data_IF_135452673563
#
_entry.id   IF_135452673563
#
_cell.length_a   1.000
_cell.length_b   1.000
_cell.length_c   1.000
_cell.angle_alpha   90.00
_cell.angle_beta   90.00
_cell.angle_gamma   90.00
#
_symmetry.space_group_name_H-M   'P 1'
#
loop_
_entity.id
_entity.type
_entity.pdbx_description
1 polymer ?
#
# COMPACT_ATOMS: atom_id res chain seq x y z
N UNK A 1 -45.43 3.34 38.13
CA UNK A 1 -45.42 3.14 36.54
C UNK A 1 -44.12 4.61 36.44
N UNK A 2 -43.61 5.51 37.19
CA UNK A 2 -42.27 5.99 37.11
C UNK A 2 -40.79 5.15 36.79
N UNK A 3 -40.99 4.13 37.12
CA UNK A 3 -39.91 3.66 36.69
C UNK A 3 -39.71 2.50 35.59
N UNK A 4 -41.03 1.89 35.00
CA UNK A 4 -40.78 1.12 34.04
C UNK A 4 -40.77 1.99 33.13
N UNK A 5 -41.32 3.76 32.95
CA UNK A 5 -40.89 4.52 32.02
C UNK A 5 -39.37 4.64 31.91
N UNK A 6 -38.41 4.67 32.77
CA UNK A 6 -37.27 5.09 32.67
C UNK A 6 -36.74 4.03 32.00
N UNK A 7 -36.84 2.61 32.51
CA UNK A 7 -36.17 1.45 32.08
C UNK A 7 -36.10 1.43 30.41
N UNK A 8 -37.63 2.00 29.71
CA UNK A 8 -37.58 1.49 28.23
C UNK A 8 -36.95 2.73 27.65
N UNK A 9 -36.94 4.22 28.35
CA UNK A 9 -36.22 5.09 27.38
C UNK A 9 -34.64 4.65 27.54
N UNK A 10 -34.20 3.87 28.92
CA UNK A 10 -32.79 3.59 28.46
C UNK A 10 -32.72 2.56 27.46
N UNK A 11 -33.45 1.74 27.44
CA UNK A 11 -33.00 0.30 26.68
C UNK A 11 -33.76 0.78 24.84
N UNK A 12 -34.40 1.97 24.85
CA UNK A 12 -34.21 2.67 23.48
C UNK A 12 -33.39 3.67 22.89
N UNK A 13 -32.86 4.15 24.31
CA UNK A 13 -31.36 5.12 23.75
C UNK A 13 -30.13 4.06 23.57
N UNK A 14 -30.14 3.00 24.32
CA UNK A 14 -29.10 1.98 24.37
C UNK A 14 -29.30 1.75 22.29
N UNK A 15 -30.92 0.87 22.26
CA UNK A 15 -31.26 0.71 20.55
C UNK A 15 -31.05 1.57 19.57
N UNK A 16 -30.83 2.55 19.82
CA UNK A 16 -30.44 4.01 19.20
C UNK A 16 -28.78 4.09 18.80
N UNK A 17 -28.14 4.13 19.81
CA UNK A 17 -26.76 3.83 19.74
C UNK A 17 -26.50 2.69 19.27
N UNK A 18 -27.26 1.58 19.48
CA UNK A 18 -26.41 0.34 18.37
C UNK A 18 -26.90 0.30 17.04
N UNK A 19 -28.20 0.89 16.53
CA UNK A 19 -28.27 1.54 15.39
C UNK A 19 -27.67 2.55 14.60
N UNK A 20 -27.34 3.56 14.99
CA UNK A 20 -26.38 4.20 14.96
C UNK A 20 -25.09 4.24 14.51
N UNK A 21 -24.62 2.74 14.90
CA UNK A 21 -23.24 2.42 14.52
C UNK A 21 -23.14 1.58 13.22
N UNK A 22 -24.44 1.18 12.81
CA UNK A 22 -24.84 0.25 11.67
C UNK A 22 -24.26 1.07 10.43
N UNK A 23 -24.50 2.10 10.39
CA UNK A 23 -25.17 3.12 8.87
C UNK A 23 -24.15 3.91 8.49
N UNK A 24 -23.00 4.10 9.44
CA UNK A 24 -21.39 5.14 9.56
C UNK A 24 -20.78 4.80 8.02
N UNK A 25 -20.43 3.58 8.05
CA UNK A 25 -19.10 3.58 7.24
C UNK A 25 -18.92 3.83 5.77
N UNK A 26 -20.38 3.74 4.99
CA UNK A 26 -20.57 4.65 3.47
C UNK A 26 -20.12 5.83 3.57
N UNK A 27 -20.62 6.71 4.50
CA UNK A 27 -20.39 8.37 4.33
C UNK A 27 -19.10 8.65 4.57
N UNK A 28 -18.56 7.76 5.50
CA UNK A 28 -16.73 8.05 5.83
C UNK A 28 -16.35 8.05 4.70
N UNK A 29 -16.18 6.62 4.11
CA UNK A 29 -15.30 5.97 3.04
C UNK A 29 -15.34 7.23 1.52
N UNK A 30 -16.60 7.75 1.47
CA UNK A 30 -16.92 8.81 0.98
C UNK A 30 -16.19 9.92 0.97
N UNK A 31 -16.32 10.30 2.29
CA UNK A 31 -15.27 11.75 2.51
C UNK A 31 -14.12 11.33 2.55
N UNK A 32 -13.53 10.01 2.89
CA UNK A 32 -12.01 9.60 2.56
C UNK A 32 -12.00 9.72 0.89
N UNK A 33 -12.62 9.10 0.35
CA UNK A 33 -12.40 9.17 -1.26
C UNK A 33 -12.38 10.32 -1.77
N UNK A 34 -13.03 11.32 -1.04
CA UNK A 34 -13.32 13.21 -1.32
C UNK A 34 -11.41 14.01 -1.30
N UNK A 35 -11.66 13.33 -0.31
CA UNK A 35 -10.35 14.06 0.35
C UNK A 35 -9.27 13.56 -0.14
N UNK A 36 -8.91 12.71 -0.93
CA UNK A 36 -7.68 11.83 -1.33
C UNK A 36 -8.01 12.34 -2.76
N UNK A 37 -9.11 12.72 -3.58
CA UNK A 37 -8.77 13.47 -4.67
C UNK A 37 -8.52 14.72 -5.13
N UNK A 38 -8.47 15.64 -3.75
CA UNK A 38 -8.07 16.71 -3.25
C UNK A 38 -6.59 16.81 -2.99
N UNK A 39 -5.88 15.68 -2.98
CA UNK A 39 -4.18 16.28 -2.61
C UNK A 39 -3.93 16.74 -3.86
N UNK A 40 -3.15 17.40 -3.66
CA UNK A 40 -2.12 18.04 -4.37
C UNK A 40 -0.83 17.79 -4.02
N UNK A 41 -0.17 17.88 -2.60
CA UNK A 41 0.67 17.62 -2.09
C UNK A 41 1.12 16.73 -0.73
N UNK A 42 1.70 15.97 -0.74
CA UNK A 42 1.97 15.69 0.81
C UNK A 42 3.41 15.05 0.86
N UNK A 43 3.86 14.80 2.48
CA UNK A 43 4.79 14.03 2.87
C UNK A 43 3.75 12.34 3.06
N UNK A 44 4.96 11.72 2.66
CA UNK A 44 4.38 9.94 2.44
C UNK A 44 5.36 8.83 3.03
N UNK A 45 4.82 7.95 3.98
CA UNK A 45 5.60 6.81 3.88
C UNK A 45 4.89 5.70 3.56
N UNK A 46 5.30 4.77 2.60
CA UNK A 46 4.78 4.01 1.73
C UNK A 46 5.13 2.51 2.44
N UNK A 47 4.77 1.33 2.78
CA UNK A 47 5.75 0.13 2.66
C UNK A 47 5.03 -1.01 1.66
N UNK A 48 5.30 -1.36 0.33
CA UNK A 48 4.68 -2.94 -0.04
C UNK A 48 5.51 -3.82 0.36
N UNK A 49 5.27 -4.59 0.10
CA UNK A 49 5.67 -6.13 0.45
C UNK A 49 4.66 -7.28 -0.71
N UNK A 50 5.38 -8.46 -1.37
CA UNK A 50 5.04 -9.36 -1.66
C UNK A 50 5.73 -10.64 -1.20
N UNK A 51 4.69 -11.46 -0.54
CA UNK A 51 4.83 -12.88 -0.18
C UNK A 51 4.27 -14.21 -1.12
N UNK A 52 5.38 -14.84 -1.33
CA UNK A 52 4.40 -16.11 -1.95
C UNK A 52 5.08 -17.06 -1.64
N UNK A 53 4.47 -18.52 -1.69
CA UNK A 53 4.72 -19.62 -1.59
C UNK A 53 4.35 -20.68 -2.34
N UNK A 54 5.12 -21.17 -2.81
CA UNK A 54 5.36 -22.06 -4.09
C UNK A 54 5.32 -24.14 -3.95
N UNK A 55 4.38 -24.72 -3.76
CA UNK A 55 5.22 -25.91 -3.89
C UNK A 55 5.63 -26.28 -5.25
N UNK A 56 7.61 -27.28 -4.65
CA UNK A 56 8.04 -27.43 -5.70
C UNK A 56 8.80 -28.65 -5.27
N UNK A 57 7.96 -30.06 -5.69
CA UNK A 57 8.06 -31.26 -5.48
C UNK A 57 7.74 -31.30 -4.18
N UNK A 58 9.03 -32.00 -3.43
CA UNK A 58 9.20 -32.27 -1.70
C UNK A 58 8.82 -31.14 -1.09
N UNK A 59 9.17 -29.87 -1.57
CA UNK A 59 9.86 -28.55 -0.99
C UNK A 59 8.47 -27.18 -1.49
N UNK A 60 8.61 -26.55 -0.11
CA UNK A 60 8.13 -25.34 -0.53
C UNK A 60 9.39 -24.05 -0.43
N UNK A 61 8.86 -23.54 -1.63
CA UNK A 61 9.92 -22.47 -1.95
C UNK A 61 8.80 -20.54 -1.47
N UNK A 62 9.46 -20.39 -0.58
CA UNK A 62 8.86 -18.93 -0.03
C UNK A 62 9.79 -17.53 -0.88
N UNK A 63 9.18 -17.24 -1.34
CA UNK A 63 9.69 -15.64 -1.79
C UNK A 63 9.58 -14.22 -1.01
N UNK A 64 10.07 -13.14 -0.79
CA UNK A 64 9.77 -12.06 -0.44
C UNK A 64 10.60 -10.72 -1.33
N UNK A 65 9.37 -10.15 -1.51
CA UNK A 65 9.47 -8.85 -2.22
C UNK A 65 9.31 -7.50 -0.96
N UNK A 66 10.01 -6.55 -1.23
CA UNK A 66 9.91 -5.53 -0.02
C UNK A 66 10.41 -3.99 -0.27
N UNK A 67 9.27 -2.86 -0.46
CA UNK A 67 10.14 -1.69 -0.83
C UNK A 67 9.45 -0.69 0.19
N UNK A 68 10.41 0.31 0.72
CA UNK A 68 9.87 1.01 1.54
C UNK A 68 10.11 2.41 0.90
N UNK A 69 9.50 3.22 0.45
CA UNK A 69 9.44 4.82 0.06
C UNK A 69 9.12 5.99 1.07
N UNK A 70 9.97 6.90 1.05
CA UNK A 70 9.63 7.35 2.28
C UNK A 70 9.73 9.20 1.33
N UNK A 71 8.82 9.99 1.84
CA UNK A 71 9.55 11.65 0.90
C UNK A 71 8.20 12.50 0.66
N UNK A 72 8.44 13.54 -0.40
CA UNK A 72 7.47 14.29 -0.33
C UNK A 72 6.94 14.30 -1.95
N UNK A 73 5.92 14.39 -2.10
CA UNK A 73 5.77 14.81 -3.54
C UNK A 73 4.49 15.93 -3.79
N UNK A 74 4.34 16.33 -4.70
CA UNK A 74 3.36 17.35 -5.28
C UNK A 74 2.95 16.61 -6.67
N UNK A 75 1.79 16.67 -7.21
CA UNK A 75 1.21 15.95 -8.05
C UNK A 75 0.86 16.92 -9.41
N UNK A 76 0.83 17.81 -8.92
CA UNK A 76 0.54 18.80 -10.26
C UNK A 76 1.11 20.05 -9.88
N UNK A 77 2.30 20.63 -10.74
CA UNK A 77 3.22 20.08 -11.53
C UNK A 77 3.63 18.67 -11.31
N UNK A 78 3.73 17.44 -11.72
CA UNK A 78 4.45 16.57 -10.64
C UNK A 78 5.51 16.92 -10.27
N UNK A 79 6.28 16.55 -8.79
CA UNK A 79 7.28 16.70 -8.85
C UNK A 79 7.32 15.48 -7.09
N UNK A 80 8.73 15.22 -7.49
CA UNK A 80 8.79 14.51 -5.59
C UNK A 80 10.05 14.26 -5.30
N UNK A 81 10.75 14.43 -3.94
CA UNK A 81 12.42 13.22 -3.57
C UNK A 81 11.61 12.36 -2.83
N UNK A 82 12.50 11.38 -2.50
CA UNK A 82 12.23 10.29 -1.81
C UNK A 82 13.51 9.50 -1.41
N UNK A 83 12.90 8.44 -0.20
CA UNK A 83 14.34 7.72 0.41
C UNK A 83 13.71 6.43 -0.26
N UNK A 84 14.63 5.75 -0.80
CA UNK A 84 13.86 4.48 -1.82
C UNK A 84 14.29 2.70 -1.11
N UNK A 85 14.07 2.23 -0.55
CA UNK A 85 14.74 1.18 0.11
C UNK A 85 13.94 0.13 0.08
N UNK A 86 14.52 -1.30 -1.37
CA UNK A 86 14.29 -2.16 -1.63
C UNK A 86 14.72 -3.74 -1.36
N UNK A 87 14.37 -4.47 -1.00
CA UNK A 87 14.78 -6.12 -0.25
C UNK A 87 14.08 -7.06 -1.23
N UNK A 88 15.02 -8.24 -1.22
CA UNK A 88 14.80 -9.48 -1.54
C UNK A 88 15.10 -10.53 -0.64
N UNK A 89 14.08 -11.26 -0.75
CA UNK A 89 14.06 -12.71 0.40
C UNK A 89 13.99 -14.04 -0.51
N UNK A 90 14.57 -15.11 -0.31
CA UNK A 90 14.27 -16.52 -0.08
C UNK A 90 14.74 -17.39 0.50
N UNK A 91 13.62 -18.47 0.48
CA UNK A 91 14.31 -19.52 1.52
C UNK A 91 13.45 -20.88 0.67
N UNK A 92 14.12 -22.23 1.21
CA UNK A 92 13.54 -23.37 0.25
C UNK A 92 13.50 -24.44 1.46
N UNK A 93 12.47 -25.04 1.81
CA UNK A 93 12.15 -25.36 3.27
C UNK A 93 11.28 -27.04 2.86
N UNK A 94 11.68 -27.80 3.59
CA UNK A 94 11.29 -29.01 3.54
C UNK A 94 9.22 -28.62 3.98
N UNK A 95 8.85 -29.54 2.69
CA UNK A 95 6.76 -29.31 3.69
C UNK A 95 6.44 -29.04 4.15
N UNK A 96 6.85 -30.15 5.26
CA UNK A 96 6.79 -30.45 6.72
C UNK A 96 7.00 -29.08 7.62
N UNK A 97 7.82 -28.35 7.16
CA UNK A 97 7.93 -27.16 8.19
C UNK A 97 6.45 -26.06 8.47
N UNK A 98 6.41 -25.85 8.80
CA UNK A 98 5.14 -24.79 9.88
C UNK A 98 5.95 -23.07 8.86
N UNK A 99 4.96 -22.88 8.09
CA UNK A 99 5.25 -21.51 7.60
C UNK A 99 5.12 -20.36 8.68
N UNK A 100 5.12 -20.62 10.12
CA UNK A 100 5.27 -19.94 11.18
C UNK A 100 6.57 -19.63 11.95
N UNK A 101 7.15 -20.64 12.01
CA UNK A 101 8.43 -21.19 12.00
C UNK A 101 9.91 -20.67 11.19
N UNK A 102 9.38 -20.55 9.87
CA UNK A 102 10.10 -19.96 8.63
C UNK A 102 10.82 -18.28 9.16
N UNK A 103 11.60 -18.11 9.77
CA UNK A 103 12.53 -17.13 9.83
C UNK A 103 12.74 -16.69 8.40
N UNK A 104 12.51 -15.76 7.47
CA UNK A 104 13.27 -15.44 6.36
C UNK A 104 14.04 -14.61 6.75
N UNK A 105 15.54 -15.89 7.17
CA UNK A 105 16.89 -15.25 7.54
C UNK A 105 17.48 -15.25 6.41
N UNK A 106 18.64 -14.30 6.04
CA UNK A 106 19.63 -14.59 6.24
C UNK A 106 20.80 -14.68 5.25
N UNK A 107 20.07 -15.82 4.07
CA UNK A 107 21.27 -16.21 3.23
C UNK A 107 20.98 -15.47 1.59
N UNK A 108 19.89 -14.98 1.79
CA UNK A 108 19.98 -14.35 0.07
C UNK A 108 19.06 -12.58 0.31
N UNK A 109 19.32 -12.10 1.66
CA UNK A 109 18.66 -10.70 1.74
C UNK A 109 19.46 -9.74 0.76
N UNK A 110 19.29 -9.14 -0.02
CA UNK A 110 19.35 -8.07 -0.72
C UNK A 110 18.91 -6.84 -0.53
N UNK A 111 19.24 -6.07 0.30
CA UNK A 111 18.97 -4.38 0.20
C UNK A 111 20.09 -3.54 -0.76
N UNK A 112 19.09 -2.49 -1.27
CA UNK A 112 19.36 -1.61 -2.05
C UNK A 112 18.62 -0.09 -1.86
N UNK A 113 19.10 0.74 -1.52
CA UNK A 113 19.19 1.84 -0.83
C UNK A 113 19.34 3.12 -1.53
N UNK A 114 18.27 3.70 -2.51
CA UNK A 114 18.64 4.92 -3.08
C UNK A 114 17.90 6.09 -2.78
N UNK A 115 18.44 7.36 -3.18
CA UNK A 115 17.56 8.47 -3.22
C UNK A 115 16.99 8.83 -4.61
N UNK A 116 15.94 9.07 -4.57
CA UNK A 116 15.33 9.34 -5.62
C UNK A 116 14.80 10.87 -5.60
N UNK A 117 14.92 11.49 -6.66
CA UNK A 117 14.67 12.83 -7.14
C UNK A 117 13.95 13.20 -8.24
N UNK A 118 12.54 13.53 -8.81
CA UNK A 118 11.97 14.18 -9.31
C UNK A 118 11.49 15.87 -9.25
N UNK A 119 12.21 16.37 -10.31
CA UNK A 119 12.06 17.88 -10.55
C UNK A 119 10.56 18.57 -10.99
N UNK A 120 10.35 17.68 -12.46
CA UNK A 120 9.39 17.79 -12.86
C UNK A 120 9.12 16.45 -13.95
N UNK A 121 7.79 16.17 -14.68
CA UNK A 121 7.29 15.18 -14.93
C UNK A 121 8.60 14.42 -15.84
N UNK A 122 8.63 13.35 -16.12
CA UNK A 122 9.26 12.40 -17.00
C UNK A 122 11.30 12.74 -16.70
N UNK A 123 11.03 13.13 -16.03
CA UNK A 123 12.72 14.18 -15.14
C UNK A 123 12.99 12.95 -13.85
N UNK A 124 13.34 11.83 -14.12
CA UNK A 124 13.77 11.13 -12.74
C UNK A 124 15.57 10.74 -12.61
N UNK A 125 15.83 11.60 -11.34
CA UNK A 125 17.38 10.92 -11.14
C UNK A 125 17.52 9.83 -9.47
N UNK A 126 17.94 9.19 -9.74
CA UNK A 126 18.42 8.18 -8.94
C UNK A 126 19.53 8.92 -8.14
N UNK A 127 20.16 8.92 -6.79
CA UNK A 127 21.15 9.27 -6.34
C UNK A 127 21.81 7.91 -5.71
N UNK A 128 22.88 7.21 -5.82
CA UNK A 128 23.30 6.23 -4.91
C UNK A 128 24.59 6.39 -3.90
N UNK A 129 24.87 6.16 -3.01
CA UNK A 129 26.38 6.74 -2.30
C UNK A 129 27.11 5.44 -2.38
N UNK A 130 28.12 6.26 -3.00
CA UNK A 130 29.46 4.91 -3.33
C UNK A 130 30.27 5.04 -2.36
N UNK A 131 30.56 3.71 -2.14
CA UNK A 131 31.45 3.56 -0.56
C UNK A 131 32.77 3.99 -1.00
N UNK A 132 32.98 4.28 -1.93
CA UNK A 132 34.56 4.96 -2.26
C UNK A 132 34.88 6.46 -1.26
N UNK A 133 35.04 5.84 0.03
CA UNK A 133 35.99 6.57 0.86
C UNK A 133 35.34 8.23 0.93
N UNK A 134 34.62 9.01 -0.04
CA UNK A 134 34.24 10.11 0.73
C UNK A 134 32.79 10.29 0.34
N UNK A 135 31.86 8.99 0.69
CA UNK A 135 30.45 9.54 1.12
C UNK A 135 29.49 10.42 -0.20
N UNK A 136 30.16 10.80 -1.30
CA UNK A 136 29.48 11.49 -2.75
C UNK A 136 28.47 10.44 -3.11
N UNK A 137 27.39 11.60 -3.06
CA UNK A 137 26.58 11.39 -3.97
C UNK A 137 26.70 11.09 -5.41
N UNK A 138 26.74 9.72 -6.06
CA UNK A 138 26.44 9.59 -7.65
C UNK A 138 25.14 9.90 -8.07
N UNK A 139 24.70 10.80 -8.75
CA UNK A 139 23.85 10.94 -9.46
C UNK A 139 23.72 10.31 -10.95
N UNK A 140 22.44 9.30 -11.50
CA UNK A 140 22.15 9.43 -12.66
C UNK A 140 20.98 9.53 -12.96
N UNK A 141 20.57 9.58 -14.53
CA UNK A 141 18.95 9.91 -15.23
C UNK A 141 18.39 8.62 -15.13
N UNK A 142 17.25 7.93 -14.67
CA UNK A 142 16.76 7.19 -14.38
C UNK A 142 15.73 7.16 -15.55
N UNK A 143 15.16 6.32 -16.50
CA UNK A 143 14.08 5.82 -16.84
C UNK A 143 12.98 4.88 -16.46
N UNK A 144 11.68 5.22 -16.68
CA UNK A 144 10.80 4.28 -15.99
C UNK A 144 10.46 3.88 -14.33
N UNK A 145 11.21 4.71 -13.62
CA UNK A 145 10.72 5.02 -12.15
C UNK A 145 9.57 5.97 -12.25
N UNK A 146 8.73 5.15 -11.88
CA UNK A 146 7.25 6.09 -11.81
C UNK A 146 7.32 6.72 -10.49
N UNK A 147 6.05 7.77 -10.23
CA UNK A 147 6.12 8.40 -8.75
C UNK A 147 5.24 7.50 -8.32
N UNK A 148 5.66 7.20 -6.69
CA UNK A 148 4.64 6.18 -5.72
C UNK A 148 3.39 6.48 -5.83
N UNK A 149 2.93 5.23 -5.26
CA UNK A 149 1.12 5.14 -6.02
C UNK A 149 1.18 5.60 -4.11
N UNK A 150 0.25 6.57 -4.25
CA UNK A 150 0.03 6.78 -2.69
C UNK A 150 -1.35 6.50 -2.43
N UNK A 151 -2.30 5.43 -3.13
CA UNK A 151 -3.68 4.77 -2.66
C UNK A 151 -4.71 6.41 -3.53
N UNK A 152 -4.28 7.17 -4.41
CA UNK A 152 -5.69 8.84 -4.44
C UNK A 152 -5.82 8.22 -6.37
N UNK A 153 -4.72 6.85 -6.74
CA UNK A 153 -5.17 6.55 -8.19
C UNK A 153 -6.71 6.31 -8.10
N UNK A 154 -7.17 6.17 -9.60
CA UNK A 154 -8.87 5.92 -10.09
C UNK A 154 -8.69 4.47 -9.39
N UNK A 155 -7.77 3.13 -9.33
CA UNK A 155 -7.59 2.05 -9.11
C UNK A 155 -8.47 1.79 -8.06
N UNK A 156 -7.34 2.59 -6.84
CA UNK A 156 -7.58 2.44 -5.46
C UNK A 156 -9.05 2.71 -5.25
N UNK A 157 -9.62 4.17 -5.44
CA UNK A 157 -10.79 5.17 -5.46
C UNK A 157 -11.76 4.25 -6.08
N UNK A 158 -11.72 3.49 -6.98
CA UNK A 158 -12.89 2.81 -7.34
C UNK A 158 -13.25 1.51 -6.62
N UNK A 159 -11.81 0.66 -6.05
CA UNK A 159 -12.35 -0.05 -5.23
C UNK A 159 -12.92 0.40 -3.71
N UNK A 160 -12.73 1.21 -3.04
CA UNK A 160 -12.89 2.23 -1.93
C UNK A 160 -14.80 2.18 -2.31
N UNK A 161 -14.73 2.84 -3.04
CA UNK A 161 -16.30 3.31 -3.31
C UNK A 161 -16.95 1.91 -3.57
N UNK A 162 -16.34 1.19 -4.61
CA UNK A 162 -17.42 -0.15 -4.93
C UNK A 162 -17.39 -1.12 -3.30
N UNK A 163 -16.51 -1.05 -2.51
CA UNK A 163 -17.27 -2.19 -1.29
C UNK A 163 -17.48 -0.81 0.11
N UNK A 164 -17.86 0.27 -0.15
CA UNK A 164 -18.29 1.68 0.87
C UNK A 164 -19.35 1.44 1.45
N UNK A 165 -20.20 0.66 1.06
CA UNK A 165 -21.89 0.06 1.92
C UNK A 165 -20.87 -1.58 2.54
N UNK A 166 -20.01 -1.60 2.66
CA UNK A 166 -19.21 -2.77 3.75
C UNK A 166 -18.46 -2.33 4.34
N UNK A 167 -17.95 -1.47 4.79
CA UNK A 167 -17.27 -0.67 5.86
C UNK A 167 -17.58 -0.72 6.96
N UNK A 168 -17.04 -1.35 8.36
CA UNK A 168 -17.31 -0.84 8.87
C UNK A 168 -16.17 0.13 9.61
N UNK A 169 -17.54 1.06 10.08
CA UNK A 169 -16.54 2.17 11.04
C UNK A 169 -16.57 1.91 12.60
N UNK A 170 -14.78 2.41 12.76
CA UNK A 170 -14.62 2.41 14.72
C UNK A 170 -14.03 3.60 14.67
N UNK A 171 -13.74 4.14 15.84
CA UNK A 171 -13.20 5.84 16.50
C UNK A 171 -12.97 5.27 17.65
N UNK A 172 -11.76 6.14 17.68
CA UNK A 172 -10.93 6.62 19.42
C UNK A 172 -11.20 7.88 19.27
N UNK A 173 -10.37 8.32 20.37
CA UNK A 173 -10.26 9.75 20.61
C UNK A 173 -9.93 10.89 18.99
N UNK A 174 -8.83 10.30 18.63
CA UNK A 174 -8.21 11.25 17.46
C UNK A 174 -7.99 10.73 15.64
N UNK A 175 -9.10 9.34 15.66
CA UNK A 175 -9.30 8.68 14.44
C UNK A 175 -10.49 7.90 14.02
N UNK A 176 -10.79 8.00 13.37
CA UNK A 176 -11.81 6.95 12.36
C UNK A 176 -11.13 6.14 11.59
N UNK A 177 -11.23 4.71 12.01
CA UNK A 177 -11.63 3.55 11.67
C UNK A 177 -12.12 3.10 10.71
N UNK A 178 -11.76 2.25 9.20
CA UNK A 178 -12.94 2.09 8.33
C UNK A 178 -11.98 0.88 7.56
N UNK A 179 -12.92 -0.28 8.26
CA UNK A 179 -12.60 -1.73 7.97
C UNK A 179 -13.34 -2.53 6.99
N UNK A 180 -12.65 -3.14 6.11
CA UNK A 180 -13.35 -4.16 5.56
C UNK A 180 -12.47 -5.33 4.98
N UNK A 181 -13.16 -6.66 4.90
CA UNK A 181 -12.65 -7.53 4.74
C UNK A 181 -13.91 -8.56 3.62
N UNK A 182 -13.36 -9.34 2.60
CA UNK A 182 -13.97 -10.09 2.22
C UNK A 182 -13.74 -10.65 0.82
N UNK A 183 -14.20 -11.92 0.52
CA UNK A 183 -13.82 -12.88 -0.80
C UNK A 183 -14.05 -11.62 -2.19
N UNK A 184 -13.39 -11.09 -3.17
CA UNK A 184 -13.20 -10.71 -3.96
C UNK A 184 -13.02 -12.03 -5.12
N UNK A 185 -12.68 -12.96 -5.46
CA UNK A 185 -12.62 -13.98 -6.52
C UNK A 185 -13.68 -13.76 -7.84
N UNK A 186 -14.69 -12.90 -7.94
CA UNK A 186 -15.51 -12.70 -8.71
C UNK A 186 -15.18 -11.33 -9.29
N UNK A 187 -14.02 -10.51 -9.04
CA UNK A 187 -13.53 -9.43 -9.42
C UNK A 187 -12.55 -9.02 -9.60
N UNK A 188 -11.41 -10.46 -10.26
CA UNK A 188 -10.48 -10.95 -10.41
C UNK A 188 -9.86 -9.88 -11.60
N UNK A 189 -10.32 -8.90 -12.47
CA UNK A 189 -9.66 -7.83 -13.40
C UNK A 189 -9.48 -6.73 -12.63
N UNK A 190 -10.21 -6.15 -11.70
CA UNK A 190 -10.27 -4.98 -10.97
C UNK A 190 -9.12 -5.75 -9.66
N UNK A 191 -8.94 -6.53 -9.31
CA UNK A 191 -8.02 -7.08 -8.41
C UNK A 191 -6.43 -7.71 -9.13
N UNK A 192 -6.38 -7.54 -10.19
CA UNK A 192 -5.36 -7.81 -11.27
C UNK A 192 -4.46 -6.01 -11.46
N UNK A 193 -5.67 -5.19 -11.86
CA UNK A 193 -5.35 -3.41 -11.35
C UNK A 193 -4.75 -3.38 -10.08
N UNK A 194 -5.08 -3.47 -9.28
CA UNK A 194 -5.25 -3.18 -7.94
C UNK A 194 -3.45 -3.97 -7.34
N UNK A 195 -2.82 -5.17 -7.94
CA UNK A 195 -2.30 -5.96 -7.89
C UNK A 195 -0.89 -5.17 -8.39
N UNK A 196 -1.07 -4.65 -10.03
CA UNK A 196 -0.13 -3.89 -10.49
C UNK A 196 0.05 -2.51 -9.78
N UNK A 197 -0.94 -2.10 -9.35
CA UNK A 197 -0.53 -0.57 -8.64
C UNK A 197 0.00 -0.91 -6.82
N UNK A 198 0.02 -1.42 -6.49
CA UNK A 198 0.38 -2.33 -5.48
C UNK A 198 2.06 -2.55 -5.41
N UNK A 199 2.17 -3.74 -6.33
CA UNK A 199 3.73 -4.06 -6.70
C UNK A 199 4.04 -3.53 -8.20
N UNK A 200 4.43 -2.90 -8.52
CA UNK A 200 4.62 -2.23 -10.08
C UNK A 200 5.60 -3.25 -11.07
N UNK A 201 4.85 -4.09 -11.75
CA UNK A 201 5.64 -5.00 -12.81
C UNK A 201 4.90 -6.67 -12.78
N UNK A 202 4.01 -6.32 -11.43
CA UNK A 202 3.48 -8.23 -11.44
C UNK A 202 2.45 -8.32 -12.56
N UNK A 203 2.65 -9.48 -12.83
CA UNK A 203 1.36 -9.79 -14.05
C UNK A 203 0.57 -11.01 -13.07
N UNK A 204 1.16 -11.77 -12.49
CA UNK A 204 0.69 -13.16 -11.48
C UNK A 204 -0.92 -12.79 -11.80
N UNK A 205 -1.58 -12.16 -11.16
CA UNK A 205 -3.38 -12.41 -11.52
C UNK A 205 -4.25 -11.83 -12.81
N UNK A 206 -3.04 -10.97 -13.48
CA UNK A 206 -2.94 -10.93 -14.93
C UNK A 206 -3.53 -12.22 -16.03
N UNK A 207 -1.75 -12.84 -15.62
CA UNK A 207 -1.80 -13.88 -16.42
C UNK A 207 -2.47 -15.48 -15.63
N UNK A 208 -2.69 -15.73 -14.69
CA UNK A 208 -2.89 -16.68 -13.77
C UNK A 208 -4.70 -16.79 -13.27
N UNK A 209 -5.41 -15.90 -14.06
CA UNK A 209 -7.09 -16.04 -14.04
C UNK A 209 -7.69 -17.30 -13.51
N UNK A 210 -7.65 -18.02 -14.30
CA UNK A 210 -7.99 -19.29 -14.25
C UNK A 210 -7.55 -20.18 -13.80
N UNK A 211 -6.12 -19.91 -12.91
CA UNK A 211 -6.01 -20.47 -12.20
C UNK A 211 -5.73 -20.46 -10.89
N UNK A 212 -6.48 -19.13 -10.17
CA UNK A 212 -7.28 -18.68 -8.86
C UNK A 212 -8.23 -19.48 -8.29
N UNK A 213 -8.14 -20.13 -7.23
CA UNK A 213 -9.36 -20.80 -6.36
C UNK A 213 -9.56 -19.78 -5.45
N UNK A 214 -8.90 -18.74 -4.84
CA UNK A 214 -9.71 -17.98 -4.39
C UNK A 214 -8.24 -16.71 -3.93
N UNK A 215 -9.32 -15.44 -3.73
CA UNK A 215 -9.21 -13.99 -3.94
C UNK A 215 -9.04 -13.06 -2.62
N UNK A 216 -9.15 -12.53 -1.75
CA UNK A 216 -9.46 -12.01 -0.28
C UNK A 216 -8.84 -10.44 -0.44
N UNK A 217 -9.75 -9.67 -0.35
CA UNK A 217 -8.59 -8.39 -0.16
C UNK A 217 -9.36 -7.69 1.93
N UNK A 218 -8.41 -6.98 2.28
CA UNK A 218 -8.51 -6.19 3.21
C UNK A 218 -7.95 -5.24 3.22
N UNK A 219 -8.92 -4.08 3.72
CA UNK A 219 -9.01 -3.01 3.18
C UNK A 219 -9.04 -1.91 4.83
N UNK A 220 -8.05 -1.05 5.10
CA UNK A 220 -7.95 -0.65 6.64
C UNK A 220 -8.10 1.02 5.66
N UNK A 221 -8.92 1.81 6.02
CA UNK A 221 -8.54 2.88 5.83
C UNK A 221 -8.63 4.06 7.68
N UNK A 222 -7.34 5.09 7.37
CA UNK A 222 -7.96 5.81 8.57
C UNK A 222 -7.58 6.90 8.12
N UNK A 223 -8.75 8.09 9.27
CA UNK A 223 -8.75 9.34 9.46
C UNK A 223 -8.24 10.06 10.29
N UNK A 224 -7.60 11.12 10.21
CA UNK A 224 -7.45 12.10 11.84
C UNK A 224 -8.70 12.56 11.97
N UNK A 225 -9.10 12.89 12.91
CA UNK A 225 -9.96 13.93 13.83
C UNK A 225 -9.25 15.28 13.46
N UNK A 226 -9.82 16.33 13.18
CA UNK A 226 -9.51 17.62 13.50
C UNK A 226 -9.91 18.84 13.21
N UNK A 227 -9.82 19.89 13.41
CA UNK A 227 -10.89 21.39 13.74
C UNK A 227 -11.41 21.88 12.53
N UNK A 228 -11.27 21.27 11.05
CA UNK A 228 -11.11 21.34 9.77
C UNK A 228 -11.83 19.98 9.44
N UNK A 229 -12.33 19.35 9.97
CA UNK A 229 -13.16 17.94 10.21
C UNK A 229 -11.53 17.17 9.49
N UNK A 230 -11.86 15.69 9.18
CA UNK A 230 -11.45 14.41 9.14
C UNK A 230 -10.31 14.65 7.78
N UNK A 231 -9.12 14.31 8.21
CA UNK A 231 -8.52 14.08 7.02
C UNK A 231 -7.77 12.55 7.11
N UNK A 232 -7.86 12.44 5.58
CA UNK A 232 -6.65 11.12 5.62
C UNK A 232 -5.59 11.01 6.22
N UNK A 233 -5.26 10.12 6.71
CA UNK A 233 -3.73 9.37 7.67
C UNK A 233 -3.16 8.23 7.35
N UNK A 234 -3.83 7.36 6.86
CA UNK A 234 -3.63 6.09 6.70
C UNK A 234 -4.40 4.87 5.86
N UNK A 235 -3.32 4.51 4.86
CA UNK A 235 -3.96 3.20 3.75
C UNK A 235 -3.53 2.04 3.81
N UNK A 236 -4.38 0.84 4.30
CA UNK A 236 -3.49 -0.74 4.14
C UNK A 236 -4.18 -1.53 3.27
N UNK A 237 -3.70 -2.31 2.60
CA UNK A 237 -4.28 -2.80 1.60
C UNK A 237 -4.07 -4.58 1.37
N UNK A 238 -4.48 -5.45 1.58
CA UNK A 238 -3.73 -6.66 1.99
C UNK A 238 -4.92 -7.42 0.66
N UNK A 239 -4.10 -8.15 -0.12
CA UNK A 239 -4.62 -8.98 -1.31
C UNK A 239 -4.08 -10.57 -0.82
N UNK A 240 -4.71 -11.35 -0.82
CA UNK A 240 -4.60 -12.69 -0.67
C UNK A 240 -5.06 -13.77 -1.20
N UNK A 241 -4.08 -14.41 -2.47
CA UNK A 241 -4.57 -14.88 -3.47
C UNK A 241 -3.76 -16.25 -4.00
N UNK A 242 -5.22 -17.41 -3.24
CA UNK A 242 -4.39 -19.19 -3.74
C UNK A 242 -4.71 -19.12 -5.33
N UNK A 243 -4.00 -19.78 -5.13
CA UNK A 243 -3.97 -20.39 -7.22
C UNK A 243 -3.22 -21.92 -7.16
N UNK A 244 -3.83 -22.12 -7.69
CA UNK A 244 -3.29 -23.72 -8.45
C UNK A 244 -2.23 -23.95 -10.04
N UNK A 245 -1.57 -23.70 -9.88
CA UNK A 245 -0.86 -23.59 -11.54
C UNK A 245 -0.27 -24.92 -11.46
N UNK A 246 -0.46 -25.85 -12.50
CA UNK A 246 0.41 -27.21 -12.32
C UNK A 246 1.51 -27.21 -13.19
N UNK A 247 1.83 -25.97 -13.94
CA UNK A 247 3.17 -25.72 -14.49
C UNK A 247 4.54 -25.47 -13.32
N UNK A 248 3.98 -24.90 -12.76
CA UNK A 248 4.61 -24.62 -10.98
C UNK A 248 4.69 -25.48 -9.84
N UNK A 249 4.30 -26.82 -9.78
CA UNK A 249 4.18 -27.82 -9.43
C UNK A 249 3.08 -27.50 -8.25
N UNK A 250 2.35 -26.96 -8.39
CA UNK A 250 0.74 -27.03 -8.16
C UNK A 250 0.17 -25.83 -7.30
N UNK A 251 0.08 -25.51 -5.67
CA UNK A 251 -0.23 -24.94 -4.90
C UNK A 251 0.37 -23.55 -5.03
N UNK A 252 0.10 -22.49 -5.13
CA UNK A 252 0.78 -20.84 -4.80
C UNK A 252 -0.16 -20.26 -3.69
N UNK A 253 0.23 -19.90 -2.96
CA UNK A 253 -0.59 -18.83 -2.11
C UNK A 253 0.84 -17.47 -2.17
N UNK A 254 -0.19 -16.75 -2.21
CA UNK A 254 0.25 -15.19 -2.53
C UNK A 254 -0.53 -13.92 -1.93
N UNK A 255 0.47 -13.22 -0.97
CA UNK A 255 0.59 -11.85 -0.09
C UNK A 255 0.80 -10.86 -1.00
N UNK A 256 -0.10 -9.85 -1.17
CA UNK A 256 0.29 -8.38 -1.98
C UNK A 256 0.14 -7.43 -0.31
N UNK A 257 0.86 -6.56 -0.47
CA UNK A 257 0.80 -5.72 1.12
C UNK A 257 0.85 -4.50 0.47
N UNK A 258 -0.18 -3.57 0.95
CA UNK A 258 0.57 -1.96 0.94
C UNK A 258 -0.31 -1.13 1.64
N UNK A 259 0.94 -0.20 2.31
CA UNK A 259 0.36 0.80 3.22
C UNK A 259 1.52 2.02 3.04
N UNK A 260 0.28 3.09 3.25
CA UNK A 260 0.75 4.56 2.82
C UNK A 260 -0.04 5.16 4.37
N UNK A 261 1.26 5.88 4.93
CA UNK A 261 0.79 6.97 5.60
C UNK A 261 1.03 8.27 5.11
N UNK A 262 0.14 9.24 5.21
CA UNK A 262 0.30 11.02 4.76
C UNK A 262 0.41 11.75 6.22
N UNK A 263 0.72 12.72 5.85
CA UNK A 263 1.80 13.63 6.60
C UNK A 263 1.62 15.33 5.53
N UNK A 264 0.96 16.35 6.58
CA UNK A 264 1.59 17.20 5.82
C UNK A 264 0.51 17.70 4.43
N UNK A 265 -0.68 16.87 4.30
CA UNK A 265 -1.38 17.13 3.07
C UNK A 265 -1.78 18.15 2.95
N UNK A 266 -1.38 18.82 1.51
CA UNK A 266 -1.48 20.18 1.05
C UNK A 266 -1.02 21.63 1.40
N UNK A 267 -0.09 21.09 2.76
CA UNK A 267 0.96 21.59 3.31
C UNK A 267 2.43 21.09 2.76
N UNK A 268 2.33 20.32 1.98
CA UNK A 268 4.47 20.83 1.22
C UNK A 268 4.78 22.15 0.64
N UNK A 269 5.44 22.81 1.34
CA UNK A 269 5.87 24.06 0.23
C UNK A 269 6.40 23.81 -0.93
N UNK A 270 7.37 23.10 -0.70
CA UNK A 270 8.34 23.08 -2.01
C UNK A 270 8.97 21.79 -2.04
N UNK A 271 9.17 21.16 -3.05
CA UNK A 271 10.13 19.78 -3.33
C UNK A 271 11.29 20.42 -3.74
N UNK A 272 12.37 20.36 -2.69
CA UNK A 272 13.41 20.76 -2.92
C UNK A 272 14.85 20.21 -3.49
N UNK A 273 15.82 20.47 -4.52
CA UNK A 273 16.45 19.85 -4.43
C UNK A 273 17.57 18.80 -3.21
N UNK A 274 17.67 18.01 -3.40
CA UNK A 274 18.59 17.12 -2.68
C UNK A 274 19.86 17.81 -2.32
N UNK A 275 20.43 17.87 -1.25
CA UNK A 275 22.12 18.09 -0.84
C UNK A 275 22.91 16.89 -2.16
N UNK A 276 24.33 17.93 -3.17
CA UNK A 276 25.05 17.10 -3.63
C UNK A 276 24.61 16.66 -4.80
N UNK A 277 23.00 17.41 -5.39
CA UNK A 277 22.77 16.94 -6.66
C UNK A 277 22.85 18.34 -7.41
N UNK A 278 24.15 17.90 -8.62
CA UNK A 278 23.94 18.71 -9.28
C UNK A 278 24.31 17.97 -11.15
N UNK A 279 22.92 18.99 -11.62
CA UNK A 279 22.43 18.10 -12.86
C UNK A 279 23.47 18.36 -13.73
N UNK A 280 24.81 19.05 -13.47
CA UNK A 280 25.91 19.09 -14.94
C UNK A 280 26.46 17.55 -14.60
N UNK A 281 26.24 16.88 -13.49
CA UNK A 281 27.52 16.03 -13.14
C UNK A 281 26.60 14.48 -13.22
N UNK A 282 24.94 15.00 -13.71
CA UNK A 282 24.32 13.75 -13.94
C UNK A 282 24.94 12.57 -14.98
N UNK A 283 25.37 11.39 -14.50
CA UNK A 283 25.70 10.85 -16.04
C UNK A 283 24.28 10.39 -16.62
N UNK A 284 24.56 10.20 -17.68
CA UNK A 284 23.35 9.91 -18.63
C UNK A 284 23.46 8.19 -18.79
N UNK A 285 22.31 7.60 -18.44
CA UNK A 285 21.59 5.94 -18.40
C UNK A 285 22.42 6.16 -19.95
N UNK A 286 23.18 4.67 -20.10
CA UNK A 286 23.64 4.19 -21.11
C UNK A 286 23.06 3.42 -21.83
N UNK A 287 21.46 3.39 -21.74
CA UNK A 287 20.51 2.35 -22.11
C UNK A 287 19.15 3.12 -22.27
#
# INVERSE_FOLDING_TARGET
>A
MRQKRKIVLVVIAMMMVLTLSACGGKGDVKTFVKKMQKVENLDYEIHTYRRYVASEGSARLFRGESQVRQGKMQLDPQAFIEYYISGTSSAREPEAVDEKLIKFGSSDFMYKSDKIYSPKPKKVYSGSSSVNNNYEWVWKEEKGINPPEIGNSKTFLDIYEKYADKFKLTEDENHYYLDYKGDVSGNLDQMAKLQVAIIPKSKMLKQGKKDVKSCKIEIHLVMKKGKGGPTPYQTRIKLITKMDVPEYGGAIDNEDYYQAYYRDINDVKEIKKPQGFDASKVKKSQF
#
